data_IF_343064750149
#
_entry.id   IF_343064750149
#
_cell.length_a   1.000
_cell.length_b   1.000
_cell.length_c   1.000
_cell.angle_alpha   90.00
_cell.angle_beta   90.00
_cell.angle_gamma   90.00
#
_symmetry.space_group_name_H-M   'P 1'
#
loop_
_entity.id
_entity.type
_entity.pdbx_description
1 polymer ?
#
# COMPACT_ATOMS: atom_id res chain seq x y z
N UNK A 1 -17.85 -22.02 -29.71
CA UNK A 1 -17.72 -20.83 -29.24
C UNK A 1 -17.85 -21.02 -27.65
N UNK A 2 -16.34 -21.05 -27.10
CA UNK A 2 -16.87 -20.30 -25.46
C UNK A 2 -15.77 -19.80 -25.12
N UNK A 3 -16.78 -19.07 -24.16
CA UNK A 3 -16.56 -17.74 -23.31
C UNK A 3 -15.49 -18.11 -22.57
N UNK A 4 -14.54 -17.81 -23.07
CA UNK A 4 -13.37 -17.72 -22.06
C UNK A 4 -13.63 -16.00 -20.89
N UNK A 5 -13.70 -16.17 -19.91
CA UNK A 5 -14.28 -15.42 -18.96
C UNK A 5 -13.77 -15.50 -17.89
N UNK A 6 -12.80 -16.27 -17.44
CA UNK A 6 -11.79 -15.61 -16.30
C UNK A 6 -11.98 -14.19 -16.10
N UNK A 7 -12.50 -13.98 -15.69
CA UNK A 7 -12.38 -12.11 -15.59
C UNK A 7 -10.91 -12.33 -14.25
N UNK A 8 -9.88 -12.38 -14.87
CA UNK A 8 -8.83 -11.81 -13.63
C UNK A 8 -9.61 -10.53 -12.81
N UNK A 9 -9.71 -11.01 -12.08
CA UNK A 9 -10.03 -9.90 -11.13
C UNK A 9 -9.45 -8.57 -10.61
N UNK A 10 -9.24 -7.59 -11.43
CA UNK A 10 -8.52 -6.18 -12.08
C UNK A 10 -7.94 -5.74 -10.33
N UNK A 11 -7.57 -6.79 -9.83
CA UNK A 11 -6.34 -6.09 -8.87
C UNK A 11 -5.18 -5.50 -9.53
N UNK A 12 -5.52 -4.18 -8.65
CA UNK A 12 -4.28 -2.66 -9.24
C UNK A 12 -3.59 -3.28 -8.15
N UNK A 13 -2.43 -3.43 -8.21
CA UNK A 13 -1.19 -3.40 -7.41
C UNK A 13 -0.58 -2.90 -7.69
N UNK A 14 0.64 -1.83 -6.90
CA UNK A 14 1.87 -0.91 -6.55
C UNK A 14 2.71 -1.74 -6.47
N UNK A 15 3.58 -1.95 -7.45
CA UNK A 15 5.05 -2.92 -6.82
C UNK A 15 6.06 -1.35 -6.87
N UNK A 16 6.53 -1.41 -5.45
CA UNK A 16 8.08 -0.83 -4.94
C UNK A 16 8.88 -1.47 -4.16
N UNK A 17 8.66 -2.19 -4.21
CA UNK A 17 9.77 -3.19 -3.44
C UNK A 17 11.35 -3.00 -3.97
N UNK A 18 12.13 -3.33 -3.41
CA UNK A 18 13.78 -3.46 -3.73
C UNK A 18 14.08 -2.02 -4.62
N UNK A 19 13.45 -0.67 -4.01
CA UNK A 19 13.69 0.37 -4.18
C UNK A 19 14.33 1.53 -3.02
N UNK A 20 14.64 2.55 -3.25
CA UNK A 20 15.41 3.12 -2.24
C UNK A 20 14.33 4.52 -1.37
N UNK A 21 13.09 3.66 -1.10
CA UNK A 21 12.03 4.72 -0.52
C UNK A 21 12.41 4.75 1.43
N UNK A 22 12.56 6.19 1.32
CA UNK A 22 12.99 6.29 2.81
C UNK A 22 11.86 7.37 3.56
N UNK A 23 11.49 8.34 3.26
CA UNK A 23 10.62 8.63 3.67
C UNK A 23 9.04 8.84 2.70
N UNK A 24 8.23 8.23 3.60
CA UNK A 24 6.60 8.26 3.00
C UNK A 24 5.95 9.96 3.53
N UNK A 25 5.80 10.11 2.40
CA UNK A 25 4.58 11.51 2.76
C UNK A 25 3.59 11.41 3.27
N UNK A 26 2.21 12.26 3.44
CA UNK A 26 1.22 12.00 3.58
C UNK A 26 0.60 12.45 2.05
N UNK A 27 -0.08 11.33 1.95
CA UNK A 27 -1.52 11.78 0.51
C UNK A 27 0.18 11.11 -0.60
N UNK A 28 1.10 10.34 -0.44
CA UNK A 28 2.09 9.59 -1.66
C UNK A 28 1.09 9.16 -2.52
N UNK A 29 -0.31 8.30 -1.73
CA UNK A 29 -0.61 6.94 -2.57
C UNK A 29 -2.10 7.81 -3.13
N UNK A 30 -2.60 8.97 -3.28
CA UNK A 30 -4.14 9.28 -2.69
C UNK A 30 -4.39 9.74 -3.99
N UNK A 31 -3.82 9.16 -5.30
CA UNK A 31 -4.48 9.13 -7.06
C UNK A 31 -4.40 7.52 -6.98
N UNK A 32 -4.55 6.41 -5.80
CA UNK A 32 -4.60 5.28 -6.18
C UNK A 32 -5.76 4.92 -5.30
N UNK A 33 -7.23 5.17 -5.55
CA UNK A 33 -7.79 5.17 -4.65
C UNK A 33 -8.58 3.23 -4.74
N UNK A 34 -7.94 2.94 -6.29
CA UNK A 34 -8.52 1.76 -6.36
C UNK A 34 -7.42 0.66 -5.98
N UNK A 35 -6.62 0.93 -5.50
CA UNK A 35 -5.60 -0.22 -5.15
C UNK A 35 -6.02 -0.78 -4.31
N UNK A 36 -5.56 -2.33 -4.34
CA UNK A 36 -5.81 -3.43 -3.53
C UNK A 36 -4.09 -4.17 -2.92
N UNK A 37 -3.21 -3.84 -3.64
CA UNK A 37 -1.92 -4.15 -3.29
C UNK A 37 -1.08 -2.83 -3.04
N UNK A 38 -0.17 -3.26 -2.32
CA UNK A 38 0.91 -1.74 -2.47
C UNK A 38 2.09 -2.71 -1.58
N UNK A 39 3.82 -2.90 -2.53
CA UNK A 39 4.23 -3.67 -2.28
C UNK A 39 5.73 -2.28 -1.74
N UNK A 40 5.88 -2.40 -0.38
CA UNK A 40 7.04 -1.51 -0.26
C UNK A 40 8.10 -2.11 0.62
N UNK A 41 8.11 -3.64 0.68
CA UNK A 41 9.26 -4.44 1.47
C UNK A 41 10.12 -4.34 0.83
N UNK A 42 11.48 -4.55 1.37
CA UNK A 42 12.63 -4.15 0.90
C UNK A 42 13.09 -2.50 0.50
N UNK A 43 12.75 -1.67 1.22
CA UNK A 43 12.97 -0.68 1.46
C UNK A 43 13.71 0.37 2.62
N UNK A 44 14.34 1.86 2.44
CA UNK A 44 14.88 2.10 4.01
C UNK A 44 13.79 2.77 4.37
N UNK A 45 12.26 2.83 4.27
CA UNK A 45 11.17 3.33 5.09
C UNK A 45 11.54 3.53 6.66
N UNK A 46 11.64 4.78 7.05
CA UNK A 46 11.85 4.95 8.70
C UNK A 46 10.94 5.53 9.53
N UNK A 47 9.70 6.04 9.14
CA UNK A 47 8.84 6.52 9.44
C UNK A 47 7.89 6.71 8.74
N UNK A 48 6.67 5.88 9.00
CA UNK A 48 5.09 5.96 8.57
C UNK A 48 4.41 7.43 9.01
N UNK A 49 4.24 8.69 8.46
CA UNK A 49 3.50 9.53 8.84
C UNK A 49 1.93 9.67 9.24
N UNK A 50 1.40 9.97 9.69
CA UNK A 50 -0.56 10.29 9.53
C UNK A 50 -0.77 10.63 8.39
N UNK A 51 -1.72 9.79 7.79
CA UNK A 51 -1.65 9.69 5.87
C UNK A 51 -0.90 9.28 5.00
N UNK A 52 -0.13 8.54 5.39
CA UNK A 52 0.83 7.85 4.47
C UNK A 52 -0.02 7.51 3.36
N UNK A 53 -1.04 6.66 3.71
CA UNK A 53 -2.51 5.53 3.03
C UNK A 53 -3.61 6.02 3.21
N UNK A 54 -3.68 7.51 2.90
CA UNK A 54 -4.41 8.38 2.65
C UNK A 54 -5.65 7.87 1.40
N UNK A 55 -6.97 8.02 1.67
CA UNK A 55 -8.14 8.08 0.53
C UNK A 55 -7.23 6.25 0.03
N UNK A 56 -7.00 5.14 0.11
CA UNK A 56 -6.30 3.87 -0.05
C UNK A 56 -7.67 2.94 0.51
N UNK A 57 -9.06 3.28 0.37
CA UNK A 57 -9.88 2.53 1.31
C UNK A 57 -10.31 0.89 0.48
N UNK A 58 -9.74 0.79 -0.87
CA UNK A 58 -10.00 -0.54 -1.42
C UNK A 58 -8.39 -0.97 -0.97
N UNK A 59 -7.14 -0.82 0.02
CA UNK A 59 -6.48 -1.61 -0.04
C UNK A 59 -6.35 -2.80 0.97
N UNK A 60 -5.90 -4.04 0.37
CA UNK A 60 -6.07 -5.66 1.14
C UNK A 60 -5.11 -6.01 1.44
N UNK A 61 -4.01 -5.48 0.79
CA UNK A 61 -2.60 -5.92 0.79
C UNK A 61 -1.87 -5.07 1.00
N UNK A 62 -1.19 -4.74 1.88
CA UNK A 62 0.11 -3.42 2.42
C UNK A 62 1.60 -4.55 2.91
N UNK A 63 2.29 -4.47 2.37
CA UNK A 63 3.56 -5.23 2.38
C UNK A 63 4.66 -4.16 2.97
N UNK A 64 5.24 -4.19 4.08
CA UNK A 64 6.06 -3.03 5.00
C UNK A 64 7.63 -3.79 5.33
N UNK A 65 7.37 -5.48 5.06
CA UNK A 65 8.17 -5.99 5.84
C UNK A 65 10.06 -5.74 5.01
N UNK A 66 11.34 -5.95 5.53
CA UNK A 66 12.28 -5.66 5.46
C UNK A 66 12.21 -4.20 5.11
N UNK A 67 12.05 -3.40 6.01
CA UNK A 67 12.38 -1.51 6.22
C UNK A 67 12.99 -1.45 7.29
N UNK A 68 13.61 -0.09 7.59
CA UNK A 68 14.25 0.33 8.74
C UNK A 68 13.17 1.44 9.73
N UNK A 69 11.46 0.83 9.43
CA UNK A 69 10.41 1.91 10.65
C UNK A 69 10.99 1.71 12.09
N UNK A 70 11.28 2.84 12.35
CA UNK A 70 11.72 3.44 13.30
C UNK A 70 10.40 4.08 14.31
N UNK A 71 9.65 4.67 13.59
CA UNK A 71 8.15 5.61 13.92
C UNK A 71 6.75 5.46 13.48
N UNK A 72 6.30 4.82 14.00
CA UNK A 72 4.73 5.02 13.08
C UNK A 72 3.74 6.13 13.85
N UNK A 73 2.92 6.88 12.79
CA UNK A 73 1.71 7.86 13.47
C UNK A 73 0.62 6.77 14.12
N UNK A 74 -0.10 7.09 15.07
CA UNK A 74 -1.07 6.49 15.88
C UNK A 74 -2.23 7.01 14.27
N UNK A 75 -2.10 7.60 13.77
CA UNK A 75 -3.51 7.53 11.99
C UNK A 75 -2.35 7.31 10.73
N UNK A 76 -1.43 6.50 10.94
CA UNK A 76 -0.58 6.28 9.90
C UNK A 76 -1.80 4.88 8.90
N UNK A 77 -2.72 4.04 9.68
CA UNK A 77 -3.65 3.35 9.29
C UNK A 77 -4.68 3.71 9.31
N UNK A 78 -5.20 5.03 9.26
CA UNK A 78 -6.43 5.66 9.18
C UNK A 78 -7.30 5.69 7.79
N UNK A 79 -8.57 4.94 7.58
CA UNK A 79 -8.94 4.78 6.52
C UNK A 79 -8.30 3.44 5.42
N UNK A 80 -7.69 2.65 6.17
CA UNK A 80 -7.60 1.28 5.29
C UNK A 80 -8.38 0.37 5.87
N UNK A 81 -9.75 0.46 5.62
CA UNK A 81 -11.01 -0.27 6.22
C UNK A 81 -10.86 -1.54 5.44
N UNK A 82 -10.57 -1.63 4.52
CA UNK A 82 -10.68 -3.03 3.48
C UNK A 82 -9.53 -4.12 3.75
N UNK A 83 -8.34 -3.73 5.02
CA UNK A 83 -6.85 -4.34 4.48
C UNK A 83 -7.43 -5.52 5.43
N UNK A 84 -6.84 -6.40 4.64
CA UNK A 84 -6.85 -8.23 5.23
C UNK A 84 -5.44 -8.05 5.88
N UNK A 85 -4.32 -7.95 5.23
CA UNK A 85 -2.91 -7.96 5.49
C UNK A 85 -1.96 -7.09 5.37
N UNK A 86 -1.40 -6.90 6.38
CA UNK A 86 -0.20 -5.85 6.99
C UNK A 86 1.58 -6.76 6.66
#
# INVERSE_FOLDING_TARGET
>A
MVFWSVQCNQQTGKDLRFNKVKDLQPGSFRRLKNLNTLLLNNNHIRRIPRGAFEDLENLKYLYLYKNEIQSIDRQAFKGLVSLEQL
#
